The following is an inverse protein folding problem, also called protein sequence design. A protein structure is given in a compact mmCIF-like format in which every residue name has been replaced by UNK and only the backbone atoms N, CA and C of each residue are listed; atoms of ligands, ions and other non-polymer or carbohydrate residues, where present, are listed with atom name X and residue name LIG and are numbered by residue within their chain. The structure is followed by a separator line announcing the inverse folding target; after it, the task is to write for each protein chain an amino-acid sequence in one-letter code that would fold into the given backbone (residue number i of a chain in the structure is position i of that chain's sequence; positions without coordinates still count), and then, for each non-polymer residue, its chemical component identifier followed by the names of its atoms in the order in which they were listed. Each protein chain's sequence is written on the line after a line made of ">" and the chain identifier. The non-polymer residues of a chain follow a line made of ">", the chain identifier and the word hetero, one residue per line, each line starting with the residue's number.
data_IF_293835580856
#
_entry.id   IF_293835580856
#
_cell.length_a   1.000
_cell.length_b   1.000
_cell.length_c   1.000
_cell.angle_alpha   90.00
_cell.angle_beta   90.00
_cell.angle_gamma   90.00
#
_symmetry.space_group_name_H-M   'P 1'
#
loop_
_entity.id
_entity.type
_entity.pdbx_description
1 polymer ?
#
# COMPACT_ATOMS: atom_id res chain seq x y z
N UNK A 1 -0.27 0.01 -23.97
CA UNK A 1 0.15 -0.82 -22.53
C UNK A 1 0.69 0.34 -21.37
N UNK A 2 0.98 0.95 -20.85
CA UNK A 2 1.10 1.36 -19.29
C UNK A 2 -0.34 2.04 -18.97
N UNK A 3 -1.20 2.27 -19.45
CA UNK A 3 -2.23 2.34 -18.51
C UNK A 3 -2.87 1.16 -17.90
N UNK A 4 -2.99 -0.03 -18.42
CA UNK A 4 -3.50 -1.41 -18.08
C UNK A 4 -2.25 -1.61 -17.02
N UNK A 5 -1.27 -1.71 -16.61
CA UNK A 5 -0.54 -2.44 -15.73
C UNK A 5 -0.28 -1.17 -14.30
N UNK A 6 -0.67 -0.07 -14.45
CA UNK A 6 -0.73 0.96 -13.58
C UNK A 6 -1.19 0.54 -12.00
N UNK A 7 -2.51 0.32 -12.48
CA UNK A 7 -3.37 -0.07 -11.42
C UNK A 7 -2.83 -1.20 -10.48
N UNK A 8 -2.61 -2.46 -11.33
CA UNK A 8 -2.14 -3.58 -10.96
C UNK A 8 -0.86 -3.37 -10.32
N UNK A 9 -0.11 -2.78 -10.67
CA UNK A 9 1.08 -2.28 -10.01
C UNK A 9 0.95 -1.54 -8.42
N UNK A 10 0.20 -0.52 -8.45
CA UNK A 10 -0.35 0.36 -7.23
C UNK A 10 -1.12 -0.70 -6.35
N UNK A 11 -1.91 -1.53 -6.71
CA UNK A 11 -2.41 -3.39 -5.73
C UNK A 11 -1.65 -3.12 -5.09
N UNK A 12 -0.75 -4.11 -6.00
CA UNK A 12 0.38 -5.10 -5.63
C UNK A 12 1.64 -4.30 -4.65
N UNK A 13 1.79 -3.27 -5.08
CA UNK A 13 2.97 -2.34 -3.65
C UNK A 13 2.50 -1.98 -2.34
N UNK A 14 0.98 -1.38 -3.05
CA UNK A 14 0.21 -0.62 -1.62
C UNK A 14 -0.06 -2.32 -1.11
N UNK A 15 -0.68 -3.46 -1.46
CA UNK A 15 -0.56 -4.76 -0.47
C UNK A 15 0.83 -5.16 0.29
N UNK A 16 2.30 -4.48 -0.46
CA UNK A 16 3.04 -5.13 -0.10
C UNK A 16 3.92 -4.23 1.54
N UNK A 17 3.19 -2.60 0.94
CA UNK A 17 3.76 -1.48 2.13
C UNK A 17 2.89 -1.65 3.21
N UNK A 18 1.23 -2.03 3.28
CA UNK A 18 0.74 -2.33 4.21
C UNK A 18 0.89 -3.52 5.07
N UNK A 19 1.20 -4.89 4.36
CA UNK A 19 1.61 -5.95 4.86
C UNK A 19 3.11 -5.76 5.58
N UNK A 20 4.40 -4.73 5.28
CA UNK A 20 5.37 -4.54 5.93
C UNK A 20 5.26 -3.92 7.17
N UNK A 21 4.56 -2.91 6.63
CA UNK A 21 4.06 -1.95 7.89
C UNK A 21 3.69 -2.34 9.08
N UNK A 22 2.69 -3.50 9.41
CA UNK A 22 1.65 -3.79 9.99
C UNK A 22 2.66 -5.23 10.63
N UNK A 23 3.62 -5.72 9.90
CA UNK A 23 4.89 -6.59 10.61
C UNK A 23 5.19 -5.67 11.27
N UNK A 24 5.70 -4.55 10.92
CA UNK A 24 7.06 -3.86 11.83
C UNK A 24 6.11 -3.28 12.46
N UNK A 25 4.45 -3.34 12.64
CA UNK A 25 3.94 -2.63 13.61
C UNK A 25 4.01 -3.91 15.07
N UNK A 26 3.75 -4.93 14.68
CA UNK A 26 3.78 -6.50 15.30
C UNK A 26 4.66 -6.87 15.92
N UNK A 27 6.15 -6.66 15.27
CA UNK A 27 7.34 -7.05 15.87
C UNK A 27 7.86 -5.87 16.75
N UNK A 28 7.59 -4.38 16.74
CA UNK A 28 7.68 -3.54 17.66
C UNK A 28 7.02 -3.88 18.84
N UNK A 29 5.26 -4.72 18.66
CA UNK A 29 4.73 -4.90 20.04
C UNK A 29 5.22 -5.48 20.25
N UNK A 30 5.88 -6.99 19.80
CA UNK A 30 6.36 -8.22 20.28
C UNK A 30 7.41 -7.66 20.85
N UNK A 31 8.49 -6.90 20.59
CA UNK A 31 10.26 -6.32 21.37
C UNK A 31 9.96 -5.64 22.57
N UNK A 32 8.98 -4.52 22.30
CA UNK A 32 8.45 -3.53 23.31
C UNK A 32 7.69 -4.40 24.52
N UNK A 33 7.07 -5.27 24.34
CA UNK A 33 6.33 -6.17 25.84
C UNK A 33 7.09 -7.53 25.57
N UNK A 34 8.35 -7.95 25.12
CA UNK A 34 8.90 -9.08 25.22
C UNK A 34 9.03 -9.89 26.77
N UNK A 35 9.39 -8.56 27.42
CA UNK A 35 9.49 -8.99 29.30
C UNK A 35 8.35 -9.43 29.77
N UNK A 36 7.06 -8.57 29.37
CA UNK A 36 5.55 -8.98 30.36
C UNK A 36 4.99 -9.37 29.27
N UNK A 37 5.46 -10.77 28.39
CA UNK A 37 4.76 -10.92 27.47
C UNK A 37 3.52 -11.88 27.68
N UNK A 38 4.34 -12.55 28.94
CA UNK A 38 2.86 -13.25 29.67
C UNK A 38 1.82 -12.75 30.15
N UNK A 39 2.17 -11.53 30.85
CA UNK A 39 1.02 -10.90 31.82
C UNK A 39 0.35 -10.47 30.70
N UNK A 40 0.85 -10.05 29.34
CA UNK A 40 0.00 -9.25 28.24
C UNK A 40 -0.83 -10.39 27.28
N UNK A 41 -0.03 -11.36 27.80
CA UNK A 41 -1.07 -12.54 26.88
C UNK A 41 -2.05 -13.14 27.63
N UNK A 42 -2.18 -12.91 29.06
CA UNK A 42 -2.68 -13.11 30.18
C UNK A 42 -4.12 -12.32 30.06
N UNK A 43 -3.97 -10.83 29.70
CA UNK A 43 -5.08 -9.73 29.56
C UNK A 43 -5.93 -9.83 28.11
N UNK A 44 -5.29 -10.59 27.30
CA UNK A 44 -6.17 -10.79 25.90
C UNK A 44 -6.73 -11.82 25.81
N UNK A 45 -8.09 -12.21 25.57
CA UNK A 45 -8.65 -13.47 25.03
C UNK A 45 -7.71 -14.55 24.24
N UNK A 46 -8.15 -15.70 24.16
CA UNK A 46 -7.63 -17.17 23.48
C UNK A 46 -8.26 -16.52 22.38
N UNK A 47 -9.26 -16.12 21.76
CA UNK A 47 -9.74 -15.83 20.73
C UNK A 47 -9.05 -14.41 19.91
N UNK A 48 -9.01 -13.48 20.53
CA UNK A 48 -8.04 -12.11 20.40
C UNK A 48 -6.24 -12.55 19.83
N UNK A 49 -6.09 -13.77 20.73
CA UNK A 49 -4.38 -13.61 20.68
C UNK A 49 -4.41 -14.95 18.98
N UNK A 50 -6.17 -15.53 18.96
CA UNK A 50 -5.82 -16.30 17.97
C UNK A 50 -5.83 -15.29 16.46
N UNK A 51 -6.63 -14.23 16.57
CA UNK A 51 -7.10 -13.35 15.45
C UNK A 51 -5.83 -12.61 15.41
N UNK A 52 -4.71 -12.23 16.32
CA UNK A 52 -3.35 -11.88 16.06
C UNK A 52 -2.47 -13.18 15.12
N UNK A 53 -2.34 -14.46 15.34
CA UNK A 53 -1.76 -15.47 14.74
C UNK A 53 -1.97 -14.92 13.06
N UNK A 54 -3.81 -15.41 13.02
CA UNK A 54 -4.29 -15.22 11.94
C UNK A 54 -3.64 -14.15 10.78
N UNK A 55 -3.93 -12.83 11.40
CA UNK A 55 -2.93 -11.63 11.03
C UNK A 55 -1.78 -11.90 10.23
N UNK A 56 -0.72 -12.17 11.24
CA UNK A 56 0.56 -12.39 10.98
C UNK A 56 0.95 -13.44 10.22
N UNK A 57 0.22 -14.39 10.09
CA UNK A 57 0.22 -15.42 8.97
C UNK A 57 -0.26 -14.84 7.73
N UNK A 58 -1.54 -13.64 7.52
CA UNK A 58 -1.94 -13.37 6.40
C UNK A 58 -0.93 -12.42 5.88
N UNK A 59 -0.57 -11.22 6.88
CA UNK A 59 0.55 -10.77 6.62
C UNK A 59 1.65 -11.09 5.65
N UNK A 60 2.13 -11.94 6.24
CA UNK A 60 3.44 -12.88 5.29
C UNK A 60 2.97 -13.38 3.98
N UNK A 61 1.81 -14.13 4.05
CA UNK A 61 1.24 -14.84 2.82
C UNK A 61 1.39 -13.59 2.07
N UNK A 62 0.72 -12.40 2.17
CA UNK A 62 0.65 -10.95 1.33
C UNK A 62 1.39 -10.62 1.02
N UNK A 63 2.68 -10.62 1.66
CA UNK A 63 4.07 -10.10 1.30
C UNK A 63 4.47 -11.19 0.69
N UNK A 64 5.07 -12.33 0.86
CA UNK A 64 5.48 -13.22 0.17
C UNK A 64 4.72 -13.54 -1.66
N UNK A 65 3.09 -12.83 -1.39
CA UNK A 65 2.46 -13.04 -2.69
C UNK A 65 3.03 -11.73 -3.56
N UNK A 66 2.82 -10.58 -2.86
CA UNK A 66 3.23 -9.38 -3.21
C UNK A 66 4.40 -9.26 -3.70
N UNK A 67 5.49 -9.85 -3.45
CA UNK A 67 7.08 -10.02 -4.18
C UNK A 67 7.59 -11.05 -5.17
N UNK A 68 6.44 -12.30 -4.91
CA UNK A 68 5.90 -13.18 -6.17
C UNK A 68 5.48 -12.72 -7.30
N UNK A 69 4.36 -11.33 -7.17
CA UNK A 69 3.64 -11.34 -8.31
C UNK A 69 4.15 -9.98 -8.90
N UNK A 70 5.58 -9.41 -7.88
CA UNK A 70 6.29 -8.42 -8.57
C UNK A 70 7.53 -9.01 -9.77
N UNK A 71 7.77 -10.68 -9.10
CA UNK A 71 8.45 -11.44 -10.26
C UNK A 71 7.60 -12.11 -11.08
N UNK A 72 6.46 -11.69 -11.47
CA UNK A 72 5.55 -12.00 -12.38
C UNK A 72 5.51 -13.49 -12.00
N UNK A 73 5.36 -14.63 -10.74
CA UNK A 73 4.91 -16.14 -10.36
C UNK A 73 4.01 -16.14 -10.68
N UNK A 74 3.15 -17.31 -11.04
CA UNK A 74 1.62 -17.23 -11.92
C UNK A 74 0.59 -17.92 -10.07
N UNK A 75 1.18 -18.26 -9.52
CA UNK A 75 1.05 -18.86 -7.92
C UNK A 75 0.60 -17.73 -7.00
N UNK A 76 1.40 -16.69 -7.15
CA UNK A 76 1.66 -15.25 -5.95
C UNK A 76 -0.44 -15.24 -5.81
N UNK A 77 -1.00 -15.13 -7.14
CA UNK A 77 -2.27 -14.87 -7.17
C UNK A 77 -3.17 -15.39 -6.40
N UNK A 78 -3.29 -17.19 -6.65
CA UNK A 78 -3.91 -17.88 -5.88
C UNK A 78 -3.07 -18.28 -4.57
N UNK A 79 -2.12 -17.68 -3.87
CA UNK A 79 -2.23 -17.40 -2.83
C UNK A 79 -2.37 -16.56 -2.03
N UNK A 80 -2.61 -15.55 -2.74
CA UNK A 80 -2.94 -14.17 -1.87
C UNK A 80 -4.41 -14.44 -1.80
N UNK A 81 -5.35 -14.62 -3.57
CA UNK A 81 -6.96 -14.71 -2.98
C UNK A 81 -7.20 -15.91 -1.97
N UNK A 82 -6.95 -17.23 -2.04
CA UNK A 82 -6.85 -18.30 -1.58
C UNK A 82 -6.61 -17.73 0.59
N UNK A 83 -5.52 -17.29 0.57
CA UNK A 83 -4.92 -17.12 1.43
C UNK A 83 -5.84 -15.66 2.42
N UNK A 84 -6.94 -14.76 1.49
CA UNK A 84 -7.37 -13.64 2.32
C UNK A 84 -8.77 -14.37 2.21
N UNK A 85 -9.38 -15.22 1.88
CA UNK A 85 -10.73 -15.96 2.13
C UNK A 85 -10.37 -16.40 3.71
N UNK A 86 -9.16 -17.52 3.65
CA UNK A 86 -9.06 -18.18 4.63
C UNK A 86 -8.79 -17.52 5.63
N UNK A 87 -8.25 -16.45 5.65
CA UNK A 87 -8.29 -15.16 7.34
C UNK A 87 -9.45 -14.57 7.30
N UNK A 88 -10.16 -14.54 5.98
CA UNK A 88 -11.47 -13.66 6.30
C UNK A 88 -12.04 -14.84 6.84
N UNK A 89 -12.37 -15.87 6.88
CA UNK A 89 -12.65 -16.91 7.59
C UNK A 89 -12.46 -16.78 8.92
N UNK A 90 -11.29 -17.40 8.62
CA UNK A 90 -10.92 -17.39 10.43
C UNK A 90 -11.16 -16.25 11.16
N UNK A 91 -11.27 -14.94 10.73
CA UNK A 91 -11.63 -13.61 11.37
C UNK A 91 -13.24 -13.13 11.43
N UNK A 92 -13.93 -14.20 10.51
CA UNK A 92 -15.35 -14.34 10.78
C UNK A 92 -15.87 -15.36 11.88
N UNK A 93 -15.06 -16.01 12.29
CA UNK A 93 -14.93 -16.65 13.52
C UNK A 93 -14.51 -16.41 14.73
N UNK A 94 -13.33 -15.68 14.67
CA UNK A 94 -12.91 -14.90 16.10
C UNK A 94 -12.86 -13.56 16.66
N UNK A 95 -13.57 -12.49 15.40
CA UNK A 95 -13.67 -11.24 15.41
C UNK A 95 -15.22 -10.86 15.34
N UNK A 96 -15.58 -10.04 15.80
CA UNK A 96 -16.94 -9.26 15.74
C UNK A 96 -17.18 -8.80 14.18
N UNK A 97 -18.33 -9.20 13.62
CA UNK A 97 -18.72 -9.00 12.13
C UNK A 97 -18.12 -7.12 11.62
N UNK A 98 -18.52 -6.82 12.33
CA UNK A 98 -18.00 -5.40 11.76
C UNK A 98 -16.47 -5.22 11.26
N UNK A 99 -15.31 -5.80 11.99
CA UNK A 99 -14.19 -5.67 12.11
C UNK A 99 -13.87 -6.39 10.51
N UNK A 100 -14.25 -7.72 10.39
CA UNK A 100 -14.09 -8.63 9.21
C UNK A 100 -14.65 -7.72 8.07
N UNK A 101 -15.79 -7.11 7.95
CA UNK A 101 -16.42 -6.34 7.12
C UNK A 101 -15.54 -5.51 6.45
N UNK A 102 -14.72 -4.40 7.44
CA UNK A 102 -13.99 -3.87 7.12
C UNK A 102 -12.74 -4.00 6.28
N UNK A 103 -12.17 -5.09 7.06
CA UNK A 103 -11.02 -6.32 5.76
C UNK A 103 -11.73 -6.64 4.63
N UNK A 104 -13.20 -7.03 4.50
CA UNK A 104 -13.67 -7.59 2.81
C UNK A 104 -13.00 -6.34 1.94
N UNK A 105 -14.01 -5.24 2.42
CA UNK A 105 -12.85 -3.84 0.82
C UNK A 105 -12.10 -4.11 0.38
N UNK A 106 -10.33 -3.95 1.26
CA UNK A 106 -9.52 -3.87 0.88
C UNK A 106 -9.09 -5.43 -0.09
N UNK A 107 -9.61 -6.41 0.52
CA UNK A 107 -9.04 -7.75 0.04
C UNK A 107 -9.82 -7.81 -1.12
N UNK A 108 -11.05 -7.93 -1.02
CA UNK A 108 -12.15 -7.69 -2.58
C UNK A 108 -11.21 -7.22 -3.88
N UNK A 109 -11.35 -5.58 -3.51
CA UNK A 109 -10.59 -4.81 -4.16
C UNK A 109 -9.46 -4.99 -4.65
N UNK A 110 -8.29 -6.07 -3.94
CA UNK A 110 -7.19 -6.27 -4.52
C UNK A 110 -7.39 -8.07 -5.29
N UNK A 111 -8.32 -7.84 -5.12
CA UNK A 111 -8.59 -9.42 -5.55
C UNK A 111 -9.34 -9.00 -6.79
N UNK A 112 -10.17 -8.09 -7.35
CA UNK A 112 -10.88 -7.65 -8.47
C UNK A 112 -9.60 -7.29 -9.37
N UNK A 113 -8.80 -6.54 -8.92
CA UNK A 113 -7.55 -5.92 -9.48
C UNK A 113 -6.34 -7.16 -10.27
N UNK A 114 -6.02 -8.19 -8.96
CA UNK A 114 -5.19 -9.34 -9.32
C UNK A 114 -5.97 -10.14 -10.41
N UNK A 115 -6.87 -10.23 -10.58
CA UNK A 115 -7.51 -11.11 -11.69
C UNK A 115 -8.50 -10.17 -12.88
N UNK A 116 -8.49 -9.07 -12.89
CA UNK A 116 -8.22 -7.83 -13.95
C UNK A 116 -8.03 -9.18 -15.32
N UNK A 117 -8.37 -8.53 -16.76
CA UNK A 117 -7.71 -8.78 -17.74
C UNK A 117 -6.52 -8.30 -18.26
N UNK A 118 -5.85 -6.83 -17.47
CA UNK A 118 -4.61 -6.33 -17.45
C UNK A 118 -3.54 -7.03 -16.63
N UNK A 119 -4.03 -7.60 -15.67
CA UNK A 119 -3.45 -8.77 -14.88
C UNK A 119 -3.19 -10.31 -15.17
N UNK A 120 -2.92 -10.51 -16.30
CA UNK A 120 -3.32 -11.75 -17.07
C UNK A 120 -2.24 -11.10 -18.27
N UNK A 121 -2.55 -9.90 -18.66
CA UNK A 121 -1.70 -9.56 -19.66
C UNK A 121 0.05 -9.69 -19.14
N UNK A 122 -0.15 -8.82 -17.59
CA UNK A 122 1.04 -8.62 -17.57
C UNK A 122 1.96 -9.71 -17.08
N UNK A 123 1.42 -11.15 -16.37
CA UNK A 123 1.79 -12.15 -15.96
C UNK A 123 2.05 -12.98 -17.20
N UNK A 124 1.79 -13.43 -18.45
CA UNK A 124 2.21 -13.42 -19.39
C UNK A 124 2.65 -12.87 -20.10
N UNK A 125 3.06 -11.59 -20.07
CA UNK A 125 4.12 -10.98 -21.03
C UNK A 125 5.17 -11.72 -20.82
N UNK A 126 5.94 -11.58 -21.62
CA UNK A 126 7.92 -11.85 -22.02
C UNK A 126 8.62 -11.18 -20.97
N UNK A 127 9.18 -11.64 -20.29
CA UNK A 127 10.20 -10.96 -19.07
C UNK A 127 10.65 -9.89 -20.12
N UNK A 128 10.41 -8.19 -19.60
CA UNK A 128 11.18 -7.15 -20.03
C UNK A 128 12.07 -7.24 -19.41
N UNK A 129 13.11 -6.95 -19.88
CA UNK A 129 14.72 -6.54 -19.17
C UNK A 129 14.84 -5.62 -18.18
N UNK A 130 14.89 -5.83 -16.89
CA UNK A 130 14.88 -5.43 -15.48
C UNK A 130 15.63 -4.64 -15.91
N UNK A 131 15.33 -2.88 -15.55
CA UNK A 131 16.04 -1.45 -16.09
C UNK A 131 17.44 -1.91 -15.06
N UNK A 132 18.81 -2.19 -15.58
CA UNK A 132 19.62 -2.58 -15.24
C UNK A 132 20.69 -1.29 -14.77
N UNK A 133 20.08 -0.12 -14.49
CA UNK A 133 20.56 1.16 -13.76
C UNK A 133 21.12 1.55 -12.66
N UNK A 134 21.92 1.33 -11.98
CA UNK A 134 21.99 1.56 -10.73
C UNK A 134 21.04 2.69 -9.85
N UNK A 135 21.21 3.80 -10.63
CA UNK A 135 20.14 4.73 -10.69
C UNK A 135 18.67 5.05 -10.47
N UNK A 136 18.16 4.00 -11.52
CA UNK A 136 16.87 3.70 -11.53
C UNK A 136 16.68 2.62 -10.02
N UNK A 137 17.12 1.80 -9.22
CA UNK A 137 17.32 1.00 -8.19
C UNK A 137 17.19 2.28 -7.19
N UNK A 138 18.11 2.63 -6.98
CA UNK A 138 18.13 4.17 -6.06
C UNK A 138 16.90 4.96 -6.24
N UNK A 139 16.60 5.32 -7.24
CA UNK A 139 15.34 5.93 -7.39
C UNK A 139 14.24 5.14 -6.96
N UNK A 140 14.06 4.07 -7.33
CA UNK A 140 12.74 3.19 -6.82
C UNK A 140 12.99 3.00 -4.83
N UNK A 141 13.95 2.61 -4.31
CA UNK A 141 14.31 2.10 -3.40
C UNK A 141 14.06 3.86 -2.50
N UNK A 142 14.60 4.89 -3.21
CA UNK A 142 13.54 6.19 -2.49
C UNK A 142 12.74 6.73 -2.53
N UNK A 143 11.57 6.40 -3.61
CA UNK A 143 10.42 6.13 -3.76
C UNK A 143 9.44 5.41 -2.93
N UNK A 144 10.11 4.16 -2.42
CA UNK A 144 9.43 3.41 -1.48
C UNK A 144 9.71 3.83 -0.29
N UNK A 145 11.06 4.30 0.32
CA UNK A 145 11.10 4.82 1.22
C UNK A 145 10.60 6.10 1.75
N UNK A 146 10.41 7.32 0.39
CA UNK A 146 8.98 8.13 0.69
C UNK A 146 7.89 7.83 0.89
N UNK A 147 7.43 6.78 0.42
CA UNK A 147 6.18 6.23 0.44
C UNK A 147 5.53 5.55 1.94
N UNK A 148 6.69 4.91 2.20
CA UNK A 148 6.61 4.31 3.97
C UNK A 148 6.91 5.38 4.90
N UNK A 149 7.66 6.33 5.00
CA UNK A 149 7.44 7.76 5.47
C UNK A 149 6.34 8.67 5.52
N UNK A 150 5.76 8.73 4.58
CA UNK A 150 4.51 9.88 4.34
C UNK A 150 3.61 8.82 5.00
N UNK A 151 3.20 7.21 4.57
CA UNK A 151 2.55 6.59 5.67
C UNK A 151 2.51 6.75 6.85
N UNK A 152 3.70 6.32 7.46
CA UNK A 152 3.69 6.32 8.96
C UNK A 152 3.50 7.65 9.46
N UNK A 153 3.52 8.64 8.52
CA UNK A 153 3.56 10.11 9.32
C UNK A 153 1.91 10.43 9.19
N UNK A 154 1.25 10.43 8.52
CA UNK A 154 -0.29 10.09 8.51
C UNK A 154 -1.07 9.49 9.22
N UNK A 155 -0.24 8.22 9.52
CA UNK A 155 -0.90 7.21 10.32
C UNK A 155 -0.74 7.96 11.83
N UNK A 156 0.50 7.72 12.16
CA UNK A 156 0.63 8.76 12.97
C UNK A 156 0.13 9.82 13.66
N UNK A 157 0.07 11.08 12.89
CA UNK A 157 -0.73 11.91 13.13
C UNK A 157 -2.05 11.76 13.43
N UNK A 158 -2.67 10.88 12.22
CA UNK A 158 -4.48 11.08 12.64
C UNK A 158 -4.89 10.01 13.93
N UNK A 159 -4.09 8.95 14.56
CA UNK A 159 -3.81 8.41 15.40
C UNK A 159 -3.73 9.08 16.51
N UNK A 160 -2.78 9.72 16.70
CA UNK A 160 -2.50 10.50 17.84
C UNK A 160 -2.08 9.52 19.07
N UNK A 161 -1.58 8.18 19.20
CA UNK A 161 -1.25 7.70 19.95
C UNK A 161 -1.14 6.37 19.54
N UNK A 162 -0.37 5.29 19.87
CA UNK A 162 0.44 4.25 19.72
C UNK A 162 2.04 4.11 19.09
N UNK A 163 1.97 2.96 18.86
CA UNK A 163 4.01 2.74 18.80
C UNK A 163 4.64 4.11 17.98
N UNK A 164 3.71 3.82 16.97
CA UNK A 164 4.05 4.80 16.06
C UNK A 164 4.04 6.31 16.66
N UNK A 165 3.08 7.08 17.13
CA UNK A 165 3.33 7.85 17.76
C UNK A 165 4.11 8.40 18.70
N UNK A 166 4.48 7.55 19.84
CA UNK A 166 5.39 7.00 21.00
C UNK A 166 6.57 7.37 20.20
N UNK A 167 7.16 6.89 19.25
CA UNK A 167 8.10 6.90 18.27
C UNK A 167 8.87 7.69 18.20
N UNK A 168 7.63 9.11 17.52
CA UNK A 168 7.89 9.66 17.17
C UNK A 168 7.90 10.79 18.14
N UNK A 169 7.43 10.95 19.41
CA UNK A 169 6.98 12.00 20.29
C UNK A 169 6.73 13.54 19.72
N UNK A 170 6.92 14.46 21.16
CA UNK A 170 5.95 15.63 20.89
C UNK A 170 6.22 16.31 19.69
N UNK A 171 7.44 16.76 19.02
CA UNK A 171 7.67 17.60 17.61
C UNK A 171 7.88 16.68 16.50
N UNK A 172 7.50 15.20 16.54
CA UNK A 172 8.29 15.03 15.29
C UNK A 172 6.96 14.73 14.18
N UNK A 173 5.69 14.97 14.17
CA UNK A 173 5.19 15.04 12.88
C UNK A 173 5.85 16.27 11.69
N UNK A 174 5.92 16.99 12.52
CA UNK A 174 6.78 18.18 11.53
C UNK A 174 8.12 17.52 10.79
N UNK A 175 8.87 17.06 11.82
CA UNK A 175 9.94 16.31 11.33
C UNK A 175 10.08 15.37 10.46
N UNK A 176 9.38 14.60 10.12
CA UNK A 176 8.91 13.46 9.96
C UNK A 176 7.99 13.54 8.08
N UNK A 177 7.52 15.30 8.49
CA UNK A 177 6.54 15.68 7.38
C UNK A 177 7.97 16.08 6.01
N UNK A 178 8.93 17.07 6.93
CA UNK A 178 9.96 17.20 6.21
C UNK A 178 10.98 16.07 5.37
N UNK A 179 11.11 15.32 6.50
CA UNK A 179 11.91 13.81 5.98
C UNK A 179 11.37 13.73 4.99
N UNK A 180 9.64 12.81 4.74
CA UNK A 180 9.34 12.36 3.77
C UNK A 180 9.38 13.15 2.21
N UNK A 181 9.35 14.64 2.68
CA UNK A 181 9.32 15.69 1.15
C UNK A 181 10.94 15.74 0.50
N UNK A 182 11.77 15.48 1.60
CA UNK A 182 13.35 15.49 1.21
C UNK A 182 13.48 14.21 0.49
N UNK A 183 13.18 13.10 0.98
CA UNK A 183 13.29 12.08 0.34
C UNK A 183 12.48 11.66 -0.92
N UNK A 184 11.17 12.61 -1.27
CA UNK A 184 10.41 12.78 -2.47
C UNK A 184 11.12 13.34 -3.21
N UNK A 185 11.63 14.30 -2.94
CA UNK A 185 12.61 15.36 -3.97
C UNK A 185 13.64 14.55 -4.61
N UNK A 186 14.28 14.15 -3.51
CA UNK A 186 15.57 13.20 -3.72
C UNK A 186 15.15 12.45 -4.73
N UNK A 187 13.93 11.31 -4.67
CA UNK A 187 13.75 10.10 -5.91
C UNK A 187 13.63 10.81 -6.94
N UNK A 188 12.78 11.97 -7.14
CA UNK A 188 12.84 12.57 -8.39
C UNK A 188 13.54 13.42 -8.88
N UNK A 189 14.66 13.68 -8.20
CA UNK A 189 15.75 14.28 -8.64
C UNK A 189 16.67 12.67 -9.72
N UNK A 190 16.75 12.33 -8.50
CA UNK A 190 17.33 10.73 -8.85
C UNK A 190 17.09 9.99 -9.92
N UNK A 191 15.08 10.11 -9.85
CA UNK A 191 14.97 9.36 -11.17
C UNK A 191 15.07 9.72 -12.64
N UNK A 192 15.04 8.79 -13.95
CA UNK A 192 15.14 9.33 -15.42
C UNK A 192 14.31 10.25 -15.52
N UNK A 193 14.67 11.35 -16.29
CA UNK A 193 13.94 12.36 -16.53
C UNK A 193 11.98 11.52 -17.64
N UNK A 194 12.56 10.91 -18.04
CA UNK A 194 10.97 10.80 -18.72
C UNK A 194 10.09 9.67 -18.07
N UNK A 195 10.74 9.12 -16.51
CA UNK A 195 9.85 8.50 -15.56
C UNK A 195 9.74 8.51 -14.32
N UNK A 196 9.98 10.05 -14.22
CA UNK A 196 9.91 11.13 -12.63
C UNK A 196 8.59 11.45 -12.26
N UNK A 197 7.25 11.45 -13.25
CA UNK A 197 6.28 11.68 -12.99
C UNK A 197 5.40 10.82 -12.83
N UNK A 198 5.51 9.50 -13.51
CA UNK A 198 4.93 8.43 -13.40
C UNK A 198 5.77 7.94 -12.41
N UNK A 199 6.22 7.76 -11.50
CA UNK A 199 7.22 6.62 -10.22
C UNK A 199 6.29 7.83 -9.32
N UNK A 200 6.30 8.96 -9.25
CA UNK A 200 6.00 9.67 -8.66
C UNK A 200 4.50 9.89 -7.65
N UNK A 201 4.03 9.55 -9.12
CA UNK A 201 2.56 9.22 -9.29
C UNK A 201 2.05 7.95 -8.68
N UNK A 202 3.15 6.88 -8.83
CA UNK A 202 2.59 5.40 -8.39
C UNK A 202 2.82 5.63 -6.89
N UNK A 203 4.24 6.18 -6.23
CA UNK A 203 4.65 6.41 -5.25
C UNK A 203 3.35 7.09 -4.40
N UNK A 204 2.59 8.00 -4.87
CA UNK A 204 1.88 8.57 -3.87
C UNK A 204 0.43 7.80 -4.39
N UNK A 205 0.19 7.59 -5.41
CA UNK A 205 -1.12 5.94 -5.67
C UNK A 205 -1.12 5.12 -4.26
N UNK A 206 0.28 4.62 -4.23
CA UNK A 206 0.32 3.45 -3.45
C UNK A 206 0.05 3.98 -1.93
N UNK A 207 0.82 5.25 -1.43
CA UNK A 207 0.39 5.50 -0.40
C UNK A 207 -1.32 5.49 -0.02
N UNK A 208 -1.85 6.87 -0.96
CA UNK A 208 -3.49 6.62 -0.93
C UNK A 208 -4.07 5.55 -0.75
N UNK A 209 -3.77 4.65 -1.50
CA UNK A 209 -4.52 3.16 -1.64
C UNK A 209 -4.25 2.52 -0.09
N UNK A 210 -2.93 2.66 0.49
CA UNK A 210 -2.71 1.97 1.35
C UNK A 210 -3.49 2.93 2.68
N UNK A 211 -3.37 4.05 2.57
CA UNK A 211 -3.69 5.01 4.18
C UNK A 211 -5.43 4.71 3.98
N UNK A 212 -5.57 4.58 2.70
CA UNK A 212 -7.40 4.59 2.35
C UNK A 212 -7.61 3.10 3.50
N UNK A 213 -7.30 2.01 2.93
CA UNK A 213 -7.37 0.53 3.73
C UNK A 213 -7.26 0.72 4.97
N UNK A 214 -6.06 1.10 5.17
CA UNK A 214 -6.01 1.70 6.86
C UNK A 214 -7.23 2.13 7.65
N UNK A 215 -7.51 3.53 7.12
CA UNK A 215 -8.99 4.12 7.30
C UNK A 215 -9.94 3.24 7.30
N UNK A 216 -10.39 2.38 6.71
CA UNK A 216 -11.34 1.26 6.42
C UNK A 216 -11.35 0.72 7.41
N UNK A 217 -10.17 0.02 7.87
CA UNK A 217 -10.12 -0.93 9.14
C UNK A 217 -10.24 -0.43 10.23
N UNK A 218 -9.87 1.03 10.30
CA UNK A 218 -10.28 2.30 11.84
C UNK A 218 -11.86 2.58 11.88
N UNK A 219 -12.74 2.44 10.40
CA UNK A 219 -14.34 2.56 10.98
C UNK A 219 -14.49 1.90 11.82
N UNK A 220 -15.11 0.29 12.25
CA UNK A 220 -15.72 -0.12 13.50
C UNK A 220 -15.42 0.23 14.42
N UNK A 221 -14.27 0.86 14.34
CA UNK A 221 -13.59 1.64 15.91
C UNK A 221 -14.01 3.16 16.42
N UNK A 222 -14.89 3.70 15.65
CA UNK A 222 -15.24 5.24 15.52
C UNK A 222 -16.58 5.02 16.80
N UNK A 223 -16.88 5.49 17.44
CA UNK A 223 -17.71 6.02 19.08
C UNK A 223 -19.26 5.42 18.61
N UNK A 224 -19.57 5.48 16.94
CA UNK A 224 -20.77 5.48 16.25
C UNK A 224 -20.97 3.23 15.85
N UNK A 225 -19.88 2.95 15.91
CA UNK A 225 -19.56 1.41 15.45
C UNK A 225 -19.23 0.46 16.45
N UNK A 226 -18.02 1.12 17.90
CA UNK A 226 -17.77 0.54 18.76
C UNK A 226 -18.70 -0.05 19.50
N UNK A 227 -19.72 0.54 19.46
CA UNK A 227 -20.94 -0.65 20.16
C UNK A 227 -21.33 -2.09 19.84
N UNK A 228 -21.24 -2.02 18.67
CA UNK A 228 -20.90 -3.43 18.02
C UNK A 228 -20.12 -4.32 18.35
N UNK A 229 -18.76 -3.83 18.82
CA UNK A 229 -17.56 -4.65 18.92
C UNK A 229 -17.51 -5.93 20.01
N UNK A 230 -18.37 -5.10 21.29
CA UNK A 230 -18.53 -5.81 22.74
C UNK A 230 -17.56 -4.48 23.65
N UNK A 231 -17.65 -5.08 24.72
CA UNK A 231 -16.84 -4.28 25.65
C UNK A 231 -15.35 -4.61 25.99
N UNK A 232 -14.92 -5.64 25.08
CA UNK A 232 -13.50 -5.37 24.95
C UNK A 232 -12.59 -4.92 23.95
N UNK A 233 -13.51 -3.93 23.19
CA UNK A 233 -13.02 -3.03 22.66
C UNK A 233 -13.14 -1.69 22.98
N UNK A 234 -11.84 -0.70 23.00
CA UNK A 234 -12.40 0.52 23.20
C UNK A 234 -12.51 1.43 21.51
N UNK A 235 -13.59 2.50 21.62
CA UNK A 235 -13.11 3.51 20.48
C UNK A 235 -11.77 4.25 20.44
N UNK A 236 -11.52 4.37 19.00
CA UNK A 236 -10.33 5.29 18.73
C UNK A 236 -10.98 6.24 18.13
N UNK A 237 -10.08 7.54 18.82
CA UNK A 237 -10.30 8.62 17.76
C UNK A 237 -9.78 8.87 16.82
N UNK A 238 -9.93 8.99 15.52
CA UNK A 238 -9.49 9.16 14.54
C UNK A 238 -9.77 10.50 14.20
N UNK A 239 -8.90 11.81 13.28
CA UNK A 239 -9.24 13.21 13.42
C UNK A 239 -9.12 13.09 12.00
N UNK A 240 -10.73 12.18 11.37
CA UNK A 240 -11.29 11.80 9.87
C UNK A 240 -11.02 12.54 8.59
N UNK A 241 -11.75 14.27 9.47
CA UNK A 241 -11.60 15.71 8.53
C UNK A 241 -10.06 15.98 8.00
N UNK A 242 -8.91 15.69 8.41
CA UNK A 242 -7.44 15.98 8.51
C UNK A 242 -7.77 14.80 7.27
N UNK A 243 -7.44 13.40 8.04
CA UNK A 243 -7.58 12.09 7.07
C UNK A 243 -8.17 12.46 5.24
N UNK A 244 -9.01 12.71 5.79
CA UNK A 244 -10.23 12.46 4.06
C UNK A 244 -9.39 13.69 3.15
N UNK A 245 -9.22 14.87 3.96
CA UNK A 245 -8.73 15.92 3.24
C UNK A 245 -7.18 15.73 2.53
N UNK A 246 -5.92 14.87 3.42
CA UNK A 246 -4.78 15.06 2.89
C UNK A 246 -5.03 13.74 2.26
N UNK A 247 -5.50 12.55 1.96
CA UNK A 247 -5.48 11.28 1.62
C UNK A 247 -6.49 12.12 -0.08
N UNK A 248 -7.50 12.85 -0.18
CA UNK A 248 -8.28 13.82 -1.37
C UNK A 248 -6.90 14.26 -2.06
N UNK A 249 -6.49 14.95 -1.61
CA UNK A 249 -5.18 16.32 -2.03
C UNK A 249 -4.04 15.22 -2.64
N UNK A 250 -3.50 14.39 -2.22
CA UNK A 250 -2.61 13.25 -2.77
C UNK A 250 -3.19 12.74 -3.15
N UNK A 251 -4.32 11.95 -3.54
CA UNK A 251 -4.93 11.07 -4.55
C UNK A 251 -4.47 12.08 -6.12
N UNK A 252 -5.40 13.56 -6.10
CA UNK A 252 -5.43 14.60 -6.82
C UNK A 252 -4.15 14.67 -7.24
N UNK A 253 -3.36 14.54 -6.58
CA UNK A 253 -1.82 14.80 -6.83
C UNK A 253 -1.26 14.17 -7.75
N UNK A 254 -1.49 12.67 -7.15
CA UNK A 254 -1.28 11.36 -8.05
C UNK A 254 -2.09 11.33 -9.36
N UNK A 255 -3.36 11.35 -9.58
CA UNK A 255 -4.06 11.41 -10.53
C UNK A 255 -3.40 12.35 -11.76
N UNK A 256 -2.97 13.75 -11.45
CA UNK A 256 -2.50 14.44 -12.20
C UNK A 256 -1.43 14.18 -12.59
N UNK A 257 -0.51 13.81 -11.75
CA UNK A 257 0.86 13.29 -12.08
C UNK A 257 1.07 11.99 -12.92
N UNK A 258 0.30 11.13 -12.58
CA UNK A 258 0.09 9.99 -13.85
C UNK A 258 -0.88 9.98 -15.14
N UNK A 259 -1.01 11.77 -14.86
CA UNK A 259 -2.59 12.04 -16.45
C UNK A 259 -1.17 12.06 -16.86
N UNK A 260 -0.63 13.51 -16.99
CA UNK A 260 0.61 13.75 -17.34
C UNK A 260 1.37 13.01 -17.95
N UNK A 261 1.82 11.77 -16.91
CA UNK A 261 2.77 10.84 -17.93
C UNK A 261 2.37 10.14 -19.13
N UNK A 262 1.17 10.33 -19.00
CA UNK A 262 0.30 9.57 -19.37
C UNK A 262 0.24 10.23 -21.50
N UNK A 263 0.21 11.35 -20.68
CA UNK A 263 0.23 12.48 -21.73
C UNK A 263 1.68 12.60 -22.49
N UNK A 264 2.77 12.89 -21.98
CA UNK A 264 3.99 12.22 -22.39
C UNK A 264 4.54 11.31 -22.86
N UNK A 265 3.87 10.11 -22.37
CA UNK A 265 3.82 8.75 -23.12
C UNK A 265 2.83 8.63 -24.19
N UNK A 266 1.83 9.36 -24.74
CA UNK A 266 1.40 8.73 -25.78
C UNK A 266 2.61 8.90 -27.10
N UNK A 267 1.93 8.33 -28.59
CA UNK A 267 2.56 8.35 -29.59
C UNK A 267 3.52 9.24 -29.80
N UNK A 268 4.79 9.34 -29.97
CA UNK A 268 5.59 9.71 -31.01
C UNK A 268 5.07 9.17 -32.15
N UNK A 269 4.50 9.89 -33.04
CA UNK A 269 4.15 9.39 -34.58
C UNK A 269 5.40 8.61 -35.02
N UNK A 270 5.08 7.31 -35.50
CA UNK A 270 6.38 6.62 -36.10
C UNK A 270 6.42 7.90 -37.14
N UNK A 271 7.64 8.09 -37.57
CA UNK A 271 8.06 9.24 -38.59
C UNK A 271 7.71 8.64 -39.77
N UNK A 272 6.72 9.70 -40.66
CA UNK A 272 6.48 9.11 -41.75
C UNK A 272 7.45 8.67 -42.84
N UNK A 273 7.37 7.55 -43.29
CA UNK A 273 8.40 7.13 -43.83
C UNK A 273 8.78 8.38 -44.62
N UNK A 274 9.63 9.15 -45.02
CA UNK A 274 9.82 10.12 -45.78
C UNK A 274 11.40 9.32 -46.80
N UNK A 275 10.92 9.47 -48.13
CA UNK A 275 11.56 9.22 -49.11
C UNK A 275 10.57 7.80 -49.75
N UNK A 276 9.83 8.71 -50.60
CA UNK A 276 9.50 8.13 -52.26
C UNK A 276 7.95 8.72 -52.76
N UNK A 277 8.13 9.58 -53.13
CA UNK A 277 7.56 10.40 -54.18
C UNK A 277 8.53 11.74 -54.75
N UNK A 278 8.76 11.79 -55.90
CA UNK A 278 8.09 11.50 -57.17
C UNK A 278 9.67 10.97 -57.84
N UNK A 279 8.86 9.70 -59.03
CA UNK A 279 9.80 9.80 -59.92
C UNK A 279 8.92 9.58 -61.19
N UNK A 280 8.55 10.51 -62.65
CA UNK A 280 7.94 10.72 -63.66
C UNK A 280 9.21 9.33 -64.37
N UNK A 281 8.57 7.99 -65.25
CA UNK A 281 9.12 7.63 -66.55
C UNK A 281 7.66 6.52 -66.46
#
# INVERSE_FOLDING_TARGET
>A
MIKRTTTLYVMILASILQATMSLISLASFARFFWQDSAAIAAIYTVQQRGAWAVAALWLIASLVAGIAMLRRRTWARKLYAVGGVVALLAWFALLPWPLVVAAVVPVAATIRALYSHAANLHLHAIPADAPKGRRTLIAQVLFAAATALIYSTYLGMFLGHGWMYEQFGGYAPLYHLIAWVVVLVAAILVAPRGTRAWQCGVALMVFVVALTAALIGFIPYTAVSARYLGTAFQPFEVQWGPAAFGVAVLAFVAWLLLSLAKMRGGPKEPPPPHGDLPDFA
#
